data_IF_702251728567
#
_entry.id   IF_702251728567
#
_cell.length_a   1.000
_cell.length_b   1.000
_cell.length_c   1.000
_cell.angle_alpha   90.00
_cell.angle_beta   90.00
_cell.angle_gamma   90.00
#
_symmetry.space_group_name_H-M   'P 1'
#
loop_
_entity.id
_entity.type
_entity.pdbx_description
1 polymer ?
#
# COMPACT_ATOMS: atom_id res chain seq x y z
N UNK A 1 -5.79 10.20 -17.66
CA UNK A 1 -5.30 9.45 -18.57
C UNK A 1 -6.32 8.08 -18.78
N UNK A 2 -6.76 6.92 -19.41
CA UNK A 2 -7.66 6.03 -19.32
C UNK A 2 -7.24 4.98 -18.50
N UNK A 3 -7.34 4.25 -17.52
CA UNK A 3 -7.02 2.97 -17.23
C UNK A 3 -7.57 2.20 -18.01
N UNK A 4 -6.21 0.74 -18.26
CA UNK A 4 -6.65 0.18 -19.15
C UNK A 4 -6.34 -1.86 -18.23
N UNK A 5 -7.23 -2.58 -18.50
CA UNK A 5 -6.91 -3.55 -17.87
C UNK A 5 -5.62 -3.87 -19.45
N UNK A 6 -4.78 -4.98 -18.37
CA UNK A 6 -3.37 -5.21 -18.94
C UNK A 6 -3.30 -5.96 -20.21
N UNK A 7 -4.49 -6.90 -20.31
CA UNK A 7 -4.55 -7.72 -21.94
C UNK A 7 -4.97 -6.43 -22.69
N UNK A 8 -5.57 -5.82 -22.41
CA UNK A 8 -6.07 -4.56 -23.57
C UNK A 8 -5.10 -3.37 -23.91
N UNK A 9 -3.36 -3.34 -23.11
CA UNK A 9 -2.87 -2.72 -23.25
C UNK A 9 -1.57 -2.83 -24.42
N UNK A 10 -1.05 -2.04 -25.04
CA UNK A 10 -0.11 -2.10 -26.09
C UNK A 10 1.56 -2.16 -25.37
N UNK A 11 1.95 -2.95 -25.46
CA UNK A 11 3.17 -3.75 -24.44
C UNK A 11 4.45 -3.55 -24.82
N UNK A 12 4.48 -2.99 -25.82
CA UNK A 12 5.80 -2.21 -27.08
C UNK A 12 5.73 -1.00 -26.79
N UNK A 13 4.46 -0.17 -27.07
CA UNK A 13 4.35 1.28 -26.70
C UNK A 13 4.73 1.36 -24.70
N UNK A 14 4.23 0.06 -24.24
CA UNK A 14 4.23 0.87 -22.68
C UNK A 14 5.93 0.23 -22.13
N UNK A 15 6.32 -0.38 -23.24
CA UNK A 15 8.03 -0.89 -22.83
C UNK A 15 8.64 0.09 -23.07
N UNK A 16 8.47 0.69 -24.69
CA UNK A 16 9.33 1.83 -24.63
C UNK A 16 8.93 3.28 -24.17
N UNK A 17 8.29 3.23 -23.31
CA UNK A 17 7.79 4.60 -23.10
C UNK A 17 8.05 5.05 -21.59
N UNK A 18 8.05 3.47 -20.62
CA UNK A 18 8.18 3.33 -19.37
C UNK A 18 9.36 3.13 -18.56
N UNK A 19 9.77 4.50 -17.67
CA UNK A 19 11.02 3.96 -16.85
C UNK A 19 11.05 3.28 -15.75
N UNK A 20 10.11 3.02 -15.06
CA UNK A 20 9.82 2.75 -13.43
C UNK A 20 7.85 1.96 -14.01
N UNK A 21 8.35 0.86 -13.27
CA UNK A 21 7.24 -0.41 -12.60
C UNK A 21 6.51 -0.56 -11.49
N UNK A 22 5.52 0.57 -11.34
CA UNK A 22 4.84 0.22 -10.24
C UNK A 22 3.69 -0.33 -9.67
N UNK A 23 3.66 -1.13 -8.69
CA UNK A 23 2.91 -2.61 -8.30
C UNK A 23 2.35 -1.83 -6.54
N UNK A 24 0.90 -1.99 -6.67
CA UNK A 24 0.36 -2.37 -5.70
C UNK A 24 0.82 -3.82 -4.62
N UNK A 25 0.60 -3.98 -3.68
CA UNK A 25 1.13 -5.64 -2.86
C UNK A 25 -0.68 -6.35 -3.03
N UNK A 26 -1.53 -5.99 -2.02
CA UNK A 26 -2.53 -6.61 -1.57
C UNK A 26 -3.61 -6.97 -3.23
N UNK A 27 -3.81 -8.26 -3.18
CA UNK A 27 -4.39 -8.58 -4.49
C UNK A 27 -3.95 -8.61 -6.34
N UNK A 28 -2.46 -7.84 -6.06
CA UNK A 28 -2.03 -7.30 -6.97
C UNK A 28 -0.91 -8.26 -7.10
N UNK A 29 0.26 -8.21 -6.28
CA UNK A 29 1.37 -9.10 -6.15
C UNK A 29 1.48 -10.55 -5.18
N UNK A 30 0.16 -10.40 -4.16
CA UNK A 30 -0.13 -11.81 -3.60
C UNK A 30 -1.49 -10.88 -2.81
N UNK A 31 -2.09 -12.25 -2.55
CA UNK A 31 -3.46 -12.46 -1.76
C UNK A 31 -3.21 -11.70 -0.49
N UNK A 32 -4.28 -11.01 -0.20
CA UNK A 32 -4.12 -9.91 1.03
C UNK A 32 -3.46 -10.63 2.15
N UNK A 33 -2.50 -9.95 2.58
CA UNK A 33 -1.85 -10.58 4.12
C UNK A 33 -0.56 -11.53 3.68
N UNK A 34 -0.70 -12.71 2.62
CA UNK A 34 0.04 -13.42 2.52
C UNK A 34 1.39 -13.04 1.44
N UNK A 35 2.27 -14.13 1.69
CA UNK A 35 3.78 -13.43 0.70
C UNK A 35 3.30 -14.30 -0.32
N UNK A 36 4.02 -13.62 -1.59
CA UNK A 36 3.71 -13.95 -2.66
C UNK A 36 4.25 -15.42 -3.41
N UNK A 37 3.46 -16.05 -4.24
CA UNK A 37 3.51 -17.29 -4.52
C UNK A 37 4.91 -17.64 -5.47
N UNK A 38 5.53 -18.91 -5.51
CA UNK A 38 6.62 -18.91 -6.43
C UNK A 38 6.92 -18.35 -7.77
N UNK A 39 6.02 -18.46 -8.31
CA UNK A 39 5.76 -18.05 -9.71
C UNK A 39 5.97 -16.53 -9.75
N UNK A 40 5.38 -16.00 -8.78
CA UNK A 40 5.41 -13.99 -9.00
C UNK A 40 6.52 -14.05 -8.13
N UNK A 41 7.73 -14.72 -7.52
CA UNK A 41 8.84 -14.71 -6.84
C UNK A 41 9.75 -14.50 -7.90
N UNK A 42 9.70 -15.41 -8.48
CA UNK A 42 10.81 -15.73 -10.13
C UNK A 42 10.56 -14.28 -10.93
N UNK A 43 9.23 -14.24 -11.56
CA UNK A 43 8.64 -12.81 -12.42
C UNK A 43 9.24 -11.52 -11.50
N UNK A 44 8.60 -11.08 -10.40
CA UNK A 44 9.08 -10.11 -9.62
C UNK A 44 10.32 -9.92 -9.71
N UNK A 45 11.47 -10.56 -9.35
CA UNK A 45 12.77 -10.95 -9.08
C UNK A 45 13.40 -10.41 -10.69
N UNK A 46 12.75 -11.44 -11.68
CA UNK A 46 13.40 -11.14 -13.48
C UNK A 46 13.21 -10.07 -13.32
N UNK A 47 11.76 -9.30 -13.17
CA UNK A 47 11.60 -7.57 -13.60
C UNK A 47 12.43 -6.69 -13.07
N UNK A 48 13.13 -6.88 -11.67
CA UNK A 48 13.88 -5.86 -11.00
C UNK A 48 14.97 -6.06 -11.80
N UNK A 49 15.54 -7.55 -11.80
CA UNK A 49 17.08 -7.56 -12.50
C UNK A 49 17.00 -6.35 -14.33
N UNK A 50 15.91 -6.71 -14.54
CA UNK A 50 15.74 -5.67 -16.13
C UNK A 50 15.23 -4.30 -15.79
N UNK A 51 14.92 -3.81 -14.68
CA UNK A 51 14.19 -2.02 -14.85
C UNK A 51 13.99 -1.91 -13.57
N UNK A 52 13.89 -0.46 -13.72
CA UNK A 52 13.54 0.02 -11.78
C UNK A 52 12.53 -0.22 -11.64
N UNK A 53 11.72 -1.01 -10.40
CA UNK A 53 10.78 -1.61 -9.88
C UNK A 53 10.32 -0.79 -8.82
N UNK A 54 8.56 -0.24 -8.65
CA UNK A 54 8.42 0.24 -7.59
C UNK A 54 7.77 -0.34 -6.85
N UNK A 55 7.59 -0.58 -5.61
CA UNK A 55 6.02 -1.25 -4.58
C UNK A 55 6.07 -0.43 -3.87
N UNK A 56 4.26 0.17 -4.02
CA UNK A 56 3.79 1.09 -3.22
C UNK A 56 2.23 0.16 -2.75
N UNK A 57 2.77 0.20 -0.99
CA UNK A 57 1.76 -0.61 -0.75
C UNK A 57 1.36 -0.02 0.74
N UNK A 58 -0.20 -0.07 1.14
CA UNK A 58 -0.66 0.08 2.21
C UNK A 58 0.11 -0.39 3.43
N UNK A 59 0.64 -1.38 3.48
CA UNK A 59 0.79 -2.16 4.22
C UNK A 59 2.36 -1.32 4.74
N UNK A 60 2.62 -1.60 6.54
CA UNK A 60 3.88 -1.30 6.89
C UNK A 60 4.85 -1.81 6.22
N UNK A 61 6.23 -1.38 6.60
CA UNK A 61 7.45 -1.60 6.41
C UNK A 61 7.93 -3.12 6.52
N UNK A 62 7.00 -3.71 7.65
CA UNK A 62 7.22 -5.58 7.94
C UNK A 62 6.37 -6.13 7.57
N UNK A 63 5.20 -5.80 7.02
CA UNK A 63 4.42 -6.63 6.10
C UNK A 63 4.55 -6.17 4.72
N UNK A 64 5.27 -5.35 4.10
CA UNK A 64 6.30 -5.43 2.93
C UNK A 64 7.30 -6.40 2.75
N UNK A 65 8.32 -6.20 4.00
CA UNK A 65 9.61 -7.19 4.23
C UNK A 65 8.81 -8.97 4.12
N UNK A 66 7.98 -8.85 4.84
CA UNK A 66 7.65 -10.18 5.18
C UNK A 66 6.57 -10.84 4.20
N UNK A 67 6.15 -10.32 3.13
CA UNK A 67 5.03 -10.72 2.11
C UNK A 67 6.29 -10.57 0.50
N UNK A 68 7.61 -9.34 0.44
CA UNK A 68 8.17 -9.32 -0.93
C UNK A 68 9.16 -9.47 -0.48
N UNK A 69 10.22 -8.65 0.40
CA UNK A 69 11.22 -8.68 0.43
C UNK A 69 11.78 -9.86 0.94
N UNK A 70 11.63 -10.63 1.81
CA UNK A 70 11.99 -11.57 2.34
C UNK A 70 12.27 -13.20 1.37
N UNK A 71 11.21 -12.68 0.24
CA UNK A 71 10.52 -14.02 -0.08
C UNK A 71 11.50 -13.86 -1.56
N UNK A 72 11.96 -12.64 -2.02
CA UNK A 72 12.98 -12.62 -3.29
C UNK A 72 14.02 -13.70 -3.26
N UNK A 73 14.05 -13.65 -4.49
CA UNK A 73 15.12 -15.16 -4.66
C UNK A 73 16.52 -14.46 -5.68
N UNK A 74 17.64 -14.88 -5.61
CA UNK A 74 18.73 -14.92 -5.89
C UNK A 74 19.26 -14.05 -7.20
N UNK A 75 17.99 -14.10 -7.90
CA UNK A 75 17.92 -13.04 -9.58
C UNK A 75 17.48 -11.95 -9.18
N UNK A 76 16.94 -11.41 -7.94
CA UNK A 76 17.05 -10.29 -8.37
C UNK A 76 17.53 -9.32 -7.41
N UNK A 77 17.56 -8.23 -8.55
CA UNK A 77 18.21 -6.74 -8.21
C UNK A 77 17.73 -5.92 -7.07
N UNK A 78 17.97 -5.97 -6.19
CA UNK A 78 17.36 -4.78 -5.26
C UNK A 78 17.83 -3.52 -5.40
N UNK A 79 18.64 -3.43 -6.09
CA UNK A 79 19.26 -1.81 -6.28
C UNK A 79 18.04 -0.96 -7.65
N UNK A 80 17.56 -1.98 -8.07
CA UNK A 80 16.61 -1.62 -9.19
C UNK A 80 15.01 -1.27 -8.16
N UNK A 81 14.71 -1.71 -6.98
CA UNK A 81 13.58 -2.10 -6.24
C UNK A 81 13.55 -0.68 -5.34
N UNK A 82 12.51 0.38 -5.35
CA UNK A 82 11.94 1.26 -4.44
C UNK A 82 10.94 0.68 -3.95
N UNK A 83 11.01 0.63 -2.26
CA UNK A 83 9.96 0.74 -1.64
C UNK A 83 9.23 1.76 -0.74
N UNK A 84 8.30 1.74 -1.07
CA UNK A 84 6.87 2.80 -0.42
C UNK A 84 5.94 2.12 0.23
N UNK A 85 5.99 1.97 1.46
CA UNK A 85 4.98 1.12 2.37
C UNK A 85 4.16 2.10 2.57
N UNK A 86 3.24 2.54 3.37
CA UNK A 86 2.11 3.29 3.94
C UNK A 86 1.81 4.42 2.90
N UNK A 87 1.54 3.90 1.52
CA UNK A 87 0.66 4.79 1.01
C UNK A 87 1.88 5.51 -0.04
N UNK A 88 3.12 5.33 0.74
CA UNK A 88 4.42 6.72 -0.17
C UNK A 88 4.80 7.79 1.34
N UNK A 89 4.16 7.44 1.72
CA UNK A 89 4.47 8.05 3.57
C UNK A 89 5.88 8.05 4.15
N UNK A 90 6.11 6.56 3.89
CA UNK A 90 8.10 6.47 4.01
C UNK A 90 8.68 5.72 2.58
N UNK A 91 9.84 5.81 2.42
CA UNK A 91 10.32 5.32 1.08
C UNK A 91 11.66 4.80 1.54
N UNK A 92 12.19 3.67 1.13
CA UNK A 92 12.92 3.10 1.35
C UNK A 92 14.02 2.82 0.09
N UNK A 93 15.40 2.51 0.30
CA UNK A 93 16.19 2.38 -1.17
C UNK A 93 17.06 1.35 -0.06
N UNK A 94 17.69 0.27 -1.41
CA UNK A 94 18.97 -0.48 -0.57
C UNK A 94 19.82 0.07 -1.13
N UNK A 95 20.88 0.00 -0.14
CA UNK A 95 22.53 0.87 -0.03
C UNK A 95 23.47 -0.01 -0.32
N UNK A 96 22.83 -1.45 -0.71
CA UNK A 96 23.88 -2.47 -0.96
C UNK A 96 24.08 -3.59 -0.08
N UNK A 97 23.20 -3.15 1.61
CA UNK A 97 23.58 -4.22 2.93
C UNK A 97 22.20 -4.09 3.27
N UNK A 98 21.58 -3.20 3.94
CA UNK A 98 19.97 -2.54 4.25
C UNK A 98 19.06 -2.26 3.11
N UNK A 99 17.85 -2.46 3.78
CA UNK A 99 17.28 -1.25 3.31
C UNK A 99 16.76 -0.14 4.17
N UNK A 100 17.70 1.29 3.37
CA UNK A 100 17.64 2.60 4.03
C UNK A 100 16.81 3.04 4.24
N UNK A 101 16.21 4.18 5.11
CA UNK A 101 14.95 5.16 4.88
C UNK A 101 15.52 6.01 4.11
N UNK A 102 14.67 6.51 3.32
CA UNK A 102 15.24 8.03 2.52
C UNK A 102 14.38 8.84 3.07
N UNK A 103 13.08 8.88 3.77
CA UNK A 103 12.30 9.65 3.80
C UNK A 103 11.33 8.75 5.03
N UNK A 104 10.84 9.46 5.90
CA UNK A 104 9.56 9.31 6.77
C UNK A 104 8.64 10.54 6.92
N UNK A 105 7.29 10.10 6.58
CA UNK A 105 6.58 11.34 6.98
C UNK A 105 5.73 10.92 8.60
N UNK A 106 6.08 10.65 9.77
CA UNK A 106 5.63 9.96 11.08
C UNK A 106 5.34 10.78 11.72
N UNK A 107 4.04 10.55 12.23
CA UNK A 107 2.79 11.24 13.26
C UNK A 107 4.21 11.85 14.37
N UNK A 108 4.29 13.02 15.05
CA UNK A 108 5.05 13.70 15.93
C UNK A 108 4.72 12.92 17.32
N UNK A 109 4.88 12.79 18.32
CA UNK A 109 4.98 12.58 19.73
C UNK A 109 3.52 12.53 20.25
N UNK A 110 3.26 14.33 19.76
CA UNK A 110 2.12 14.44 20.47
C UNK A 110 0.74 14.43 19.94
N UNK A 111 0.70 14.38 18.79
CA UNK A 111 -0.16 14.13 17.39
C UNK A 111 -0.17 12.80 17.96
N UNK A 112 0.26 11.73 18.23
CA UNK A 112 0.72 10.12 18.18
C UNK A 112 -0.47 9.81 19.68
N UNK A 113 -0.07 10.94 20.48
CA UNK A 113 -0.72 10.90 22.01
C UNK A 113 -2.17 11.21 21.53
N UNK A 114 -2.64 12.18 21.22
CA UNK A 114 -3.89 13.11 20.94
C UNK A 114 -4.94 12.16 20.15
N UNK A 115 -3.90 11.59 18.95
CA UNK A 115 -4.78 10.43 18.21
C UNK A 115 -5.43 8.96 18.83
N UNK A 116 -4.53 8.59 19.71
CA UNK A 116 -4.49 7.07 20.61
C UNK A 116 -5.54 7.75 21.84
N UNK A 117 -5.44 8.81 22.43
CA UNK A 117 -6.51 9.43 23.27
C UNK A 117 -7.70 9.10 22.31
N UNK A 118 -7.78 10.01 21.66
CA UNK A 118 -9.33 10.41 20.90
C UNK A 118 -9.73 8.60 20.08
N UNK A 119 -8.70 8.44 19.93
CA UNK A 119 -9.47 6.57 19.47
C UNK A 119 -9.64 5.79 20.40
N UNK A 120 -9.43 5.84 21.70
CA UNK A 120 -9.65 5.06 22.92
C UNK A 120 -11.00 5.61 23.43
N UNK A 121 -11.00 7.13 23.50
CA UNK A 121 -12.11 7.64 24.15
C UNK A 121 -13.36 7.26 23.55
N UNK A 122 -13.09 7.72 22.13
CA UNK A 122 -14.63 7.26 20.97
C UNK A 122 -15.06 6.22 21.14
N UNK A 123 -14.38 5.04 20.92
CA UNK A 123 -14.06 3.63 20.47
C UNK A 123 -15.03 3.20 22.36
N UNK A 124 -14.44 3.44 23.38
CA UNK A 124 -15.44 3.38 24.26
C UNK A 124 -16.79 3.77 24.94
N UNK A 125 -16.59 5.12 24.45
CA UNK A 125 -18.29 5.80 24.36
C UNK A 125 -19.35 5.18 23.71
N UNK A 126 -18.81 4.63 21.91
CA UNK A 126 -19.28 4.13 21.51
C UNK A 126 -19.98 2.58 21.38
N UNK A 127 -19.22 2.05 22.99
CA UNK A 127 -19.55 0.56 23.09
C UNK A 127 -18.76 -0.35 22.35
N UNK A 128 -17.62 0.26 21.32
CA UNK A 128 -16.77 -0.37 20.34
C UNK A 128 -15.13 -0.74 21.10
N UNK A 129 -15.19 -0.76 22.23
CA UNK A 129 -14.13 -1.67 22.97
C UNK A 129 -14.41 -2.74 23.34
N UNK A 130 -13.82 -3.73 22.35
CA UNK A 130 -14.48 -5.07 22.94
C UNK A 130 -13.52 -5.94 23.40
N UNK A 131 -14.34 -7.03 24.91
CA UNK A 131 -13.57 -7.44 25.78
C UNK A 131 -12.34 -8.11 25.34
N UNK A 132 -12.62 -8.90 24.01
CA UNK A 132 -12.00 -10.43 23.97
C UNK A 132 -10.47 -9.73 22.85
N UNK A 133 -9.82 -9.56 22.96
CA UNK A 133 -8.47 -9.13 22.25
C UNK A 133 -7.53 -10.20 22.01
N UNK A 134 -7.00 -9.99 20.68
CA UNK A 134 -6.10 -10.69 20.17
C UNK A 134 -4.68 -9.68 19.86
N UNK A 135 -3.86 -9.40 20.92
CA UNK A 135 -2.94 -8.25 20.40
C UNK A 135 -3.40 -6.38 20.79
N UNK A 136 -2.30 -5.58 20.77
CA UNK A 136 -3.02 -4.19 20.98
C UNK A 136 -4.41 -3.75 19.84
N UNK A 137 -4.99 -3.40 20.92
CA UNK A 137 -6.20 -2.15 20.19
C UNK A 137 -5.69 -1.59 18.73
N UNK A 138 -4.75 -0.50 19.56
CA UNK A 138 -4.33 0.53 18.62
C UNK A 138 -2.77 0.58 18.33
N UNK A 139 -2.39 0.52 17.49
CA UNK A 139 -0.81 0.35 16.87
C UNK A 139 -0.47 1.54 16.06
N UNK A 140 0.71 2.12 15.89
CA UNK A 140 1.50 2.95 15.97
C UNK A 140 2.49 2.73 14.65
N UNK A 141 2.35 2.60 13.57
CA UNK A 141 3.33 2.45 12.30
C UNK A 141 3.81 3.97 11.86
N UNK A 142 4.52 4.44 12.55
CA UNK A 142 4.98 5.91 12.49
C UNK A 142 4.21 7.17 11.99
N UNK A 143 3.56 6.05 10.41
CA UNK A 143 3.27 7.52 9.72
C UNK A 143 1.96 6.93 9.63
N UNK A 144 0.93 6.19 10.44
CA UNK A 144 -0.71 5.64 10.42
C UNK A 144 -0.20 4.76 11.75
N UNK A 145 -1.48 5.97 12.54
CA UNK A 145 -2.08 4.73 13.75
C UNK A 145 -3.23 3.81 13.35
N UNK A 146 -3.58 2.58 13.21
CA UNK A 146 -4.63 1.78 13.31
C UNK A 146 -4.99 2.08 14.77
N UNK A 147 -6.57 1.77 14.98
CA UNK A 147 -7.46 1.23 15.73
C UNK A 147 -8.13 -0.28 15.53
N UNK A 148 -7.89 -1.30 15.71
CA UNK A 148 -8.70 -2.67 15.77
C UNK A 148 -9.61 -2.90 16.69
N UNK A 149 -11.07 -3.46 16.83
CA UNK A 149 -11.92 -3.40 17.98
C UNK A 149 -11.02 -4.46 18.42
N UNK A 150 -11.40 -5.81 18.04
CA UNK A 150 -10.84 -6.95 18.61
C UNK A 150 -9.01 -7.24 18.36
N UNK A 151 -8.38 -6.36 18.82
CA UNK A 151 -6.71 -6.42 18.06
C UNK A 151 -6.39 -6.52 16.91
N UNK A 152 -5.12 -6.23 16.49
CA UNK A 152 -4.15 -6.30 15.17
C UNK A 152 -4.57 -6.99 14.64
N UNK A 153 -4.26 -9.08 15.54
CA UNK A 153 -4.00 -10.23 15.16
C UNK A 153 -5.48 -11.09 15.45
N UNK A 154 -6.44 -10.37 15.53
CA UNK A 154 -8.01 -11.12 15.70
C UNK A 154 -8.14 -12.11 14.46
N UNK A 155 -8.60 -13.34 14.42
CA UNK A 155 -8.83 -14.13 12.87
C UNK A 155 -10.46 -12.92 12.42
N UNK A 156 -9.70 -13.52 10.98
CA UNK A 156 -10.62 -12.88 10.17
C UNK A 156 -12.39 -13.17 9.95
N UNK A 157 -12.58 -14.43 10.41
CA UNK A 157 -14.11 -14.56 10.65
C UNK A 157 -14.60 -13.55 11.53
N UNK A 158 -13.77 -13.36 12.66
CA UNK A 158 -14.15 -12.69 13.94
C UNK A 158 -14.14 -11.27 13.34
N UNK A 159 -13.56 -10.44 12.98
CA UNK A 159 -13.34 -9.40 12.16
C UNK A 159 -14.21 -9.33 11.09
N UNK A 160 -14.48 -9.87 10.51
CA UNK A 160 -16.39 -9.69 9.36
C UNK A 160 -16.89 -9.83 9.77
N UNK A 161 -17.71 -10.35 11.14
CA UNK A 161 -18.96 -10.63 12.05
C UNK A 161 -19.02 -9.47 12.73
N UNK A 162 -18.13 -8.75 13.15
CA UNK A 162 -17.72 -7.62 13.88
C UNK A 162 -18.76 -6.13 13.59
N UNK A 163 -18.56 -6.03 12.34
CA UNK A 163 -19.42 -4.33 11.72
C UNK A 163 -20.01 -4.88 10.00
N UNK A 164 -20.55 -5.57 9.31
CA UNK A 164 -20.89 -6.21 8.20
C UNK A 164 -21.23 -4.99 7.37
N UNK A 165 -21.96 -4.14 7.94
CA UNK A 165 -22.36 -3.17 7.30
C UNK A 165 -21.69 -1.32 7.66
N UNK A 166 -20.89 -1.92 8.18
CA UNK A 166 -19.64 -0.67 7.88
C UNK A 166 -20.44 0.70 8.96
N UNK A 167 -21.61 0.12 9.96
CA UNK A 167 -21.99 1.38 10.65
C UNK A 167 -20.98 1.60 11.93
N UNK A 168 -20.44 0.86 12.21
CA UNK A 168 -19.33 0.87 14.02
C UNK A 168 -18.37 1.61 14.06
N UNK A 169 -17.35 1.53 12.37
CA UNK A 169 -16.49 1.79 12.43
C UNK A 169 -16.44 3.77 11.28
N UNK A 170 -17.60 3.76 10.87
CA UNK A 170 -18.15 5.17 10.41
C UNK A 170 -18.64 5.81 11.31
N UNK A 171 -19.13 5.64 12.39
CA UNK A 171 -19.33 6.51 13.36
C UNK A 171 -18.12 6.76 14.16
N UNK A 172 -17.10 5.69 14.38
CA UNK A 172 -15.94 6.15 15.05
C UNK A 172 -15.25 6.83 14.14
N UNK A 173 -15.03 6.45 13.22
CA UNK A 173 -14.01 7.40 12.13
C UNK A 173 -14.65 9.02 12.33
N UNK A 174 -15.83 9.46 12.29
CA UNK A 174 -16.51 10.73 12.32
C UNK A 174 -16.42 11.10 13.69
N UNK A 175 -16.65 10.82 14.57
CA UNK A 175 -16.20 11.16 16.18
C UNK A 175 -14.62 11.19 16.32
N UNK A 176 -13.68 10.82 15.50
CA UNK A 176 -12.43 10.83 15.78
C UNK A 176 -12.18 11.46 14.88
N UNK A 177 -12.42 12.05 13.64
CA UNK A 177 -12.30 13.07 12.44
C UNK A 177 -12.74 14.49 13.64
N UNK A 178 -13.79 14.25 13.88
CA UNK A 178 -14.08 15.61 14.59
C UNK A 178 -13.32 15.97 15.61
N UNK A 179 -11.95 15.84 16.36
CA UNK A 179 -11.23 16.23 17.12
C UNK A 179 -9.81 16.00 16.72
N UNK A 180 -9.69 15.70 15.17
CA UNK A 180 -8.25 15.63 14.43
C UNK A 180 -8.69 16.28 12.84
N UNK A 181 -9.15 17.30 12.79
CA UNK A 181 -9.69 18.18 11.70
C UNK A 181 -8.30 17.66 10.67
N UNK A 182 -7.16 17.97 11.02
CA UNK A 182 -5.49 18.10 10.42
C UNK A 182 -5.53 16.88 9.81
N UNK A 183 -6.03 15.78 10.35
CA UNK A 183 -5.55 14.20 10.24
C UNK A 183 -6.50 13.80 9.24
N UNK A 184 -6.41 12.93 8.46
CA UNK A 184 -7.00 11.70 7.88
C UNK A 184 -7.20 10.53 8.70
N UNK A 185 -8.93 10.77 8.88
CA UNK A 185 -9.60 9.39 9.60
C UNK A 185 -10.55 8.68 8.67
N UNK A 186 -9.95 7.24 8.57
CA UNK A 186 -10.93 6.45 7.54
C UNK A 186 -11.24 4.87 7.96
N UNK A 187 -12.09 4.67 7.75
CA UNK A 187 -12.71 3.32 8.00
C UNK A 187 -11.93 2.36 6.92
N UNK A 188 -11.31 1.88 7.78
CA UNK A 188 -10.53 0.38 6.99
C UNK A 188 -10.87 -0.96 7.79
N UNK A 189 -10.03 -1.69 6.54
CA UNK A 189 -10.49 -3.26 6.43
C UNK A 189 -12.33 -3.66 7.13
N UNK A 190 -12.27 -4.96 7.69
CA UNK A 190 -13.38 -5.21 8.01
C UNK A 190 -13.85 -4.69 9.34
N UNK A 191 -12.80 -4.29 10.26
CA UNK A 191 -12.67 -4.04 11.91
C UNK A 191 -11.83 -3.11 12.30
N UNK A 192 -11.57 -2.06 11.53
CA UNK A 192 -10.24 -0.71 11.91
C UNK A 192 -11.02 0.51 11.60
N UNK A 193 -9.79 1.79 12.31
CA UNK A 193 -10.16 2.53 11.76
C UNK A 193 -8.47 3.29 11.84
N UNK A 194 -8.24 3.81 10.62
CA UNK A 194 -7.01 4.53 10.11
C UNK A 194 -6.63 5.76 10.27
N UNK A 195 -6.01 6.32 11.35
CA UNK A 195 -5.74 7.65 10.95
C UNK A 195 -3.74 7.97 10.95
N UNK A 196 -4.02 9.08 9.94
CA UNK A 196 -2.34 9.38 9.30
C UNK A 196 -2.62 10.54 8.71
N UNK A 197 -1.51 11.13 8.44
CA UNK A 197 -1.62 12.94 7.65
C UNK A 197 -2.36 12.98 6.73
N UNK A 198 -2.52 13.62 6.75
CA UNK A 198 -3.47 14.47 4.84
C UNK A 198 -3.18 14.28 3.19
N UNK A 199 -3.37 13.77 2.95
CA UNK A 199 -2.95 13.82 1.38
C UNK A 199 -1.44 12.87 1.75
N UNK A 200 -1.72 11.98 2.45
CA UNK A 200 -0.59 10.61 2.14
C UNK A 200 -1.88 9.52 1.26
N UNK A 201 -1.31 9.33 0.10
CA UNK A 201 -1.81 8.62 -1.00
C UNK A 201 -0.72 7.78 -2.02
N UNK A 202 -1.22 7.07 -3.20
CA UNK A 202 -0.45 6.82 -4.01
C UNK A 202 -0.40 7.45 -4.84
N UNK A 203 -1.00 9.11 -4.92
CA UNK A 203 -0.77 10.28 -5.82
C UNK A 203 0.58 10.34 -4.72
N UNK A 204 0.65 10.78 -3.99
CA UNK A 204 1.53 11.09 -3.12
C UNK A 204 3.27 10.47 -3.64
N UNK A 205 3.01 9.58 -3.28
CA UNK A 205 3.92 8.12 -3.65
C UNK A 205 4.88 8.03 -4.76
N UNK A 206 3.82 8.00 -5.91
CA UNK A 206 4.25 8.19 -7.52
C UNK A 206 5.07 9.77 -7.79
N UNK A 207 4.44 10.89 -7.30
CA UNK A 207 4.70 12.43 -7.41
C UNK A 207 6.48 12.85 -6.44
N UNK A 208 6.72 11.41 -5.62
CA UNK A 208 7.83 11.70 -4.92
C UNK A 208 9.10 10.65 -5.74
N UNK A 209 8.25 9.52 -5.90
CA UNK A 209 8.99 8.33 -7.05
C UNK A 209 9.95 9.23 -7.96
N UNK A 210 8.96 9.97 -8.58
CA UNK A 210 9.32 10.69 -10.08
C UNK A 210 10.36 11.77 -9.71
N UNK A 211 10.05 12.63 -8.62
CA UNK A 211 11.66 13.20 -8.08
C UNK A 211 12.52 12.67 -8.06
N UNK A 212 12.31 11.96 -7.15
CA UNK A 212 13.76 11.39 -6.37
C UNK A 212 14.89 10.86 -7.95
N UNK A 213 13.57 10.16 -8.63
CA UNK A 213 14.26 9.91 -9.64
C UNK A 213 14.51 10.43 -11.35
N UNK A 214 14.00 12.02 -11.05
CA UNK A 214 14.26 13.22 -11.84
C UNK A 214 13.71 12.58 -12.97
N UNK A 215 12.12 11.83 -12.93
CA UNK A 215 11.68 11.69 -14.43
C UNK A 215 9.99 12.37 -14.09
N UNK A 216 9.30 12.29 -15.24
CA UNK A 216 8.12 12.64 -14.97
C UNK A 216 7.37 11.80 -14.74
N UNK A 217 5.77 12.27 -14.07
CA UNK A 217 4.87 10.91 -13.38
C UNK A 217 4.23 10.34 -14.82
N UNK A 218 4.56 10.65 -15.97
CA UNK A 218 3.80 9.64 -17.23
C UNK A 218 4.89 8.64 -17.59
N UNK A 219 6.18 8.76 -17.30
CA UNK A 219 6.99 8.07 -16.96
C UNK A 219 6.94 6.62 -16.08
N UNK A 220 6.19 6.86 -15.08
CA UNK A 220 6.03 5.46 -14.25
C UNK A 220 4.45 5.28 -14.69
N UNK A 221 4.92 3.72 -15.31
CA UNK A 221 3.14 2.58 -14.60
C UNK A 221 3.01 2.65 -13.64
N UNK A 222 2.11 1.98 -13.15
CA UNK A 222 1.17 1.97 -11.99
C UNK A 222 0.23 1.08 -12.32
N UNK A 223 0.66 -0.79 -11.70
CA UNK A 223 -0.61 -1.35 -11.46
C UNK A 223 -1.29 -1.93 -10.29
N UNK A 224 -2.49 -2.24 -10.32
CA UNK A 224 -3.23 -2.63 -9.44
C UNK A 224 -4.55 -2.67 -9.11
N UNK A 225 -5.06 -3.44 -8.25
CA UNK A 225 -6.34 -4.02 -8.58
C UNK A 225 -7.65 -3.01 -7.98
N UNK A 226 -7.44 -1.76 -7.44
CA UNK A 226 -8.63 -0.85 -7.09
C UNK A 226 -8.15 0.24 -7.97
N UNK A 227 -8.15 0.55 -9.56
CA UNK A 227 -7.81 1.53 -10.52
C UNK A 227 -9.28 1.94 -11.13
N UNK A 228 -10.20 1.77 -10.00
CA UNK A 228 -12.14 2.94 -10.27
C UNK A 228 -11.60 4.05 -9.23
N UNK A 229 -12.63 5.33 -9.89
CA UNK A 229 -12.78 6.11 -8.86
C UNK A 229 -12.93 5.60 -7.38
N UNK A 230 -12.35 6.60 -6.49
CA UNK A 230 -12.69 5.66 -5.38
C UNK A 230 -11.76 4.80 -4.47
N UNK A 231 -11.13 3.79 -5.55
CA UNK A 231 -10.58 3.04 -5.21
C UNK A 231 -9.01 3.45 -4.79
N UNK A 232 -8.14 2.51 -3.69
CA UNK A 232 -6.90 2.95 -3.32
C UNK A 232 -5.84 3.28 -4.67
N UNK A 233 -5.89 2.82 -5.56
CA UNK A 233 -4.55 2.58 -6.74
C UNK A 233 -5.03 3.90 -7.91
N UNK A 234 -5.89 4.51 -7.85
CA UNK A 234 -6.75 5.20 -8.97
C UNK A 234 -6.06 6.80 -8.26
N UNK A 235 -5.57 6.88 -7.39
CA UNK A 235 -4.79 8.39 -7.15
C UNK A 235 -3.42 8.74 -7.89
N UNK A 236 -2.63 7.33 -8.09
CA UNK A 236 -1.50 7.15 -9.13
C UNK A 236 -1.48 7.52 -10.35
N UNK A 237 -3.04 7.61 -10.76
CA UNK A 237 -3.40 7.58 -12.02
C UNK A 237 -3.75 9.12 -12.25
N UNK A 238 -4.47 9.64 -10.95
CA UNK A 238 -4.78 11.03 -11.07
C UNK A 238 -3.50 11.94 -10.91
N UNK A 239 -2.12 11.21 -10.38
CA UNK A 239 -0.93 12.14 -10.32
C UNK A 239 -0.43 12.01 -11.78
N UNK A 240 -1.07 11.38 -12.77
CA UNK A 240 -0.28 11.27 -14.05
C UNK A 240 0.20 9.92 -14.45
N UNK A 241 0.38 9.10 -14.11
CA UNK A 241 0.91 7.46 -13.61
C UNK A 241 0.24 7.23 -14.95
N UNK A 242 0.53 6.20 -15.89
CA UNK A 242 -0.28 4.99 -16.52
C UNK A 242 -0.59 3.90 -16.00
N UNK A 243 -1.69 4.30 -15.99
CA UNK A 243 -2.51 3.11 -15.40
C UNK A 243 -3.03 1.81 -15.72
N UNK A 244 -2.11 0.50 -15.34
CA UNK A 244 -2.90 -0.79 -15.74
C UNK A 244 -3.49 -0.84 -14.70
N UNK A 245 -5.04 -1.70 -14.98
CA UNK A 245 -5.77 -2.83 -13.94
C UNK A 245 -5.51 -4.27 -13.99
N UNK A 246 -5.46 -5.12 -13.25
CA UNK A 246 -4.95 -6.20 -13.13
C UNK A 246 -6.38 -6.29 -11.63
N UNK A 247 -7.08 -7.88 -11.42
CA UNK A 247 -8.42 -8.26 -11.11
C UNK A 247 -7.54 -9.13 -9.96
N UNK A 248 -6.54 -9.83 -10.30
CA UNK A 248 -5.85 -10.45 -9.22
C UNK A 248 -4.43 -10.91 -9.02
N UNK A 249 -3.67 -11.62 -8.52
CA UNK A 249 -2.20 -11.75 -8.74
C UNK A 249 -1.59 -12.62 -9.84
N UNK A 250 -2.77 -13.12 -10.28
CA UNK A 250 -2.64 -14.55 -12.09
C UNK A 250 -2.33 -12.88 -13.18
N UNK A 251 -3.10 -12.13 -12.76
CA UNK A 251 -3.65 -10.93 -14.08
C UNK A 251 -2.01 -9.98 -13.87
N UNK A 252 -1.38 -9.64 -12.76
CA UNK A 252 -0.03 -9.35 -12.63
C UNK A 252 0.62 -10.22 -12.96
N UNK A 253 0.88 -11.42 -12.64
CA UNK A 253 1.59 -12.09 -13.57
C UNK A 253 1.92 -12.28 -14.85
N UNK A 254 0.59 -12.49 -15.46
CA UNK A 254 0.39 -12.08 -16.88
C UNK A 254 1.08 -11.19 -17.76
N UNK A 255 0.72 -10.18 -16.74
CA UNK A 255 1.47 -8.57 -17.05
C UNK A 255 2.87 -8.69 -17.13
N UNK A 256 3.58 -9.57 -16.11
CA UNK A 256 5.19 -9.67 -15.72
C UNK A 256 5.58 -9.95 -16.90
N UNK A 257 4.61 -11.03 -17.44
CA UNK A 257 5.26 -11.76 -18.36
C UNK A 257 5.74 -11.67 -19.65
N UNK A 258 4.50 -10.59 -20.09
CA UNK A 258 4.59 -9.68 -21.15
C UNK A 258 5.40 -8.37 -21.31
N UNK A 259 5.66 -7.78 -19.84
CA UNK A 259 7.18 -6.93 -20.19
C UNK A 259 8.20 -7.97 -19.94
N UNK A 260 8.57 -8.71 -19.30
CA UNK A 260 9.88 -9.43 -19.69
C UNK A 260 10.13 -10.11 -20.57
N UNK A 261 9.08 -10.76 -21.89
CA UNK A 261 9.44 -10.75 -23.25
C UNK A 261 9.85 -9.95 -23.61
N UNK A 262 9.95 -8.58 -23.35
CA UNK A 262 10.19 -7.40 -24.51
C UNK A 262 11.40 -6.37 -23.61
N UNK A 263 11.79 -6.41 -22.15
CA UNK A 263 12.21 -5.66 -21.79
C UNK A 263 13.66 -6.48 -22.25
N UNK A 264 15.04 -5.26 -22.40
CA UNK A 264 15.94 -6.36 -22.55
C UNK A 264 16.79 -6.48 -21.56
#
# INVERSE_FOLDING_TARGET
MKVRSWTACDMDELCRTTKVYGFDLDNTLASSKQPMKPAMIERFSALTARAEVALISGGSMDVVTLQVLDVLDGTADRTHLHVMPTSGSRYYRWNGSAWALVYSHDLDPDTVATVESSLERHAKELGLWEDRVWGPRIENRGSQITFSAHGQYAPVEVKRQWDPDNRKKQALAEAVRADLPDLKVRSGGYSSVDVSLNGMDKAYAVRQLASALGIETRDILFTGDRMTPGGNDYPAVEAGAKGVSVTDPGDALGLMDALLARLP
#
